data_IF_470170055813
#
_entry.id   IF_470170055813
#
_cell.length_a   1.000
_cell.length_b   1.000
_cell.length_c   1.000
_cell.angle_alpha   90.00
_cell.angle_beta   90.00
_cell.angle_gamma   90.00
#
_symmetry.space_group_name_H-M   'P 1'
#
loop_
_entity.id
_entity.type
_entity.pdbx_description
1 polymer ?
#
# COMPACT_ATOMS: atom_id res chain seq x y z
N UNK A 1 -7.78 30.05 84.50
CA UNK A 1 -7.35 30.29 83.38
C UNK A 1 -7.22 28.91 82.32
N UNK A 2 -6.68 27.86 82.58
CA UNK A 2 -6.41 26.90 81.42
C UNK A 2 -7.58 26.41 80.67
N UNK A 3 -8.90 26.44 81.60
CA UNK A 3 -9.83 25.57 80.75
C UNK A 3 -10.29 26.61 79.49
N UNK A 4 -10.39 27.66 79.33
CA UNK A 4 -10.70 28.42 78.50
C UNK A 4 -9.57 28.43 77.43
N UNK A 5 -8.27 28.21 77.75
CA UNK A 5 -7.35 28.44 76.69
C UNK A 5 -7.41 27.07 75.95
N UNK A 6 -7.21 25.79 76.65
CA UNK A 6 -8.19 24.43 75.85
C UNK A 6 -8.54 24.67 75.04
N UNK A 7 -10.09 24.96 75.13
CA UNK A 7 -11.03 25.06 74.23
C UNK A 7 -10.76 26.20 72.89
N UNK A 8 -10.51 27.30 73.05
CA UNK A 8 -9.54 27.88 71.94
C UNK A 8 -9.39 27.41 71.29
N UNK A 9 -7.87 26.57 71.90
CA UNK A 9 -6.80 25.40 71.56
C UNK A 9 -7.46 24.37 70.74
N UNK A 10 -8.46 23.75 70.95
CA UNK A 10 -9.07 22.77 70.39
C UNK A 10 -10.03 23.28 68.83
N UNK A 11 -10.52 24.41 69.02
CA UNK A 11 -11.28 25.08 68.02
C UNK A 11 -10.43 25.52 66.90
N UNK A 12 -9.02 26.32 67.09
CA UNK A 12 -7.99 26.50 65.85
C UNK A 12 -7.48 25.11 65.46
N UNK A 13 -7.51 23.86 66.17
CA UNK A 13 -7.25 22.75 65.64
C UNK A 13 -8.23 22.15 64.81
N UNK A 14 -9.35 22.04 65.37
CA UNK A 14 -10.66 21.59 64.15
C UNK A 14 -10.61 22.59 62.89
N UNK A 15 -10.47 24.15 63.25
CA UNK A 15 -10.44 24.99 61.73
C UNK A 15 -9.41 24.67 61.34
N UNK A 16 -8.27 24.27 61.39
CA UNK A 16 -6.65 23.73 60.67
C UNK A 16 -7.46 22.54 60.10
N UNK A 17 -7.89 21.62 60.99
CA UNK A 17 -8.10 20.47 59.83
C UNK A 17 -9.22 20.20 58.99
N UNK A 18 -10.28 21.38 59.21
CA UNK A 18 -11.41 21.52 58.40
C UNK A 18 -10.60 22.05 56.91
N UNK A 19 -9.89 23.13 57.08
CA UNK A 19 -9.09 24.13 56.27
C UNK A 19 -8.16 23.09 54.94
N UNK A 20 -7.56 22.26 55.77
CA UNK A 20 -6.66 21.13 55.32
C UNK A 20 -7.48 20.08 54.42
N UNK A 21 -8.61 19.87 55.05
CA UNK A 21 -9.76 19.07 54.28
C UNK A 21 -10.13 19.61 52.75
N UNK A 22 -10.31 20.76 53.10
CA UNK A 22 -10.78 21.78 51.92
C UNK A 22 -9.86 21.46 50.90
N UNK A 23 -8.59 22.54 51.73
CA UNK A 23 -7.30 22.21 50.29
C UNK A 23 -7.02 21.41 49.30
N UNK A 24 -7.16 19.99 50.17
CA UNK A 24 -7.16 18.70 49.84
C UNK A 24 -7.97 18.31 48.61
N UNK A 25 -9.18 18.83 48.87
CA UNK A 25 -10.44 18.41 48.20
C UNK A 25 -10.21 19.63 47.22
N UNK A 26 -9.89 20.67 46.97
CA UNK A 26 -9.45 21.41 45.93
C UNK A 26 -7.93 20.82 45.56
N UNK A 27 -7.12 20.44 45.67
CA UNK A 27 -5.87 20.11 45.44
C UNK A 27 -6.18 18.96 44.36
N UNK A 28 -7.61 18.23 44.85
CA UNK A 28 -7.90 16.86 44.21
C UNK A 28 -8.67 17.31 42.51
N UNK A 29 -9.40 18.54 42.92
CA UNK A 29 -10.34 18.68 42.04
C UNK A 29 -9.34 19.91 40.95
N UNK A 30 -8.50 21.24 41.14
CA UNK A 30 -7.35 21.38 40.32
C UNK A 30 -6.45 20.42 39.82
N UNK A 31 -6.01 19.04 40.78
CA UNK A 31 -5.71 18.14 39.96
C UNK A 31 -7.06 17.51 38.68
N UNK A 32 -7.69 18.73 38.42
CA UNK A 32 -8.00 18.55 36.52
C UNK A 32 -6.94 18.34 35.86
N UNK A 33 -6.57 16.69 35.13
CA UNK A 33 -5.87 16.56 33.99
C UNK A 33 -5.51 17.87 33.32
N UNK A 34 -4.83 18.70 33.51
CA UNK A 34 -4.49 19.52 32.50
C UNK A 34 -3.99 18.43 31.15
N UNK A 35 -5.34 18.65 30.15
CA UNK A 35 -5.09 17.25 29.30
C UNK A 35 -3.54 18.88 28.66
N UNK A 36 -2.44 17.81 28.38
CA UNK A 36 -1.45 17.87 28.19
C UNK A 36 -2.11 16.86 26.72
N UNK A 37 -2.09 18.03 25.68
CA UNK A 37 -2.15 17.27 24.28
C UNK A 37 -1.20 16.35 24.14
N UNK A 38 -1.56 15.07 24.52
CA UNK A 38 -0.70 13.72 23.75
C UNK A 38 -1.30 13.82 22.78
N UNK A 39 0.06 14.11 21.78
CA UNK A 39 0.27 13.52 20.34
C UNK A 39 -0.64 12.42 20.30
N UNK A 40 -1.68 12.31 19.86
CA UNK A 40 -2.67 11.31 19.92
C UNK A 40 -3.37 11.10 17.99
N UNK A 41 -2.04 10.43 17.59
CA UNK A 41 -1.90 10.19 16.21
C UNK A 41 -3.07 8.79 16.00
N UNK A 42 -3.98 8.68 16.84
CA UNK A 42 -5.14 8.22 17.12
C UNK A 42 -6.06 8.14 15.94
N UNK A 43 -6.40 7.55 14.78
CA UNK A 43 -7.57 7.47 14.15
C UNK A 43 -8.16 6.33 15.38
N UNK A 44 -9.62 6.99 15.61
CA UNK A 44 -10.51 6.51 16.07
C UNK A 44 -11.40 5.84 15.11
N UNK A 45 -11.20 4.90 14.87
CA UNK A 45 -12.22 3.66 14.34
C UNK A 45 -13.00 3.34 15.88
N UNK A 46 -14.60 3.50 14.92
CA UNK A 46 -15.45 3.15 16.30
C UNK A 46 -15.30 1.80 16.75
N UNK A 47 -14.66 1.80 17.64
CA UNK A 47 -14.51 -0.04 18.39
C UNK A 47 -16.23 -0.76 18.23
N UNK A 48 -16.53 -1.19 17.74
CA UNK A 48 -17.47 -1.88 17.78
C UNK A 48 -17.17 -3.41 18.61
N UNK A 49 -17.54 -4.17 19.24
CA UNK A 49 -17.17 -5.34 19.77
C UNK A 49 -17.07 -6.37 18.86
N UNK A 50 -16.35 -6.79 18.26
CA UNK A 50 -15.67 -8.10 17.20
C UNK A 50 -16.05 -9.11 18.32
N UNK A 51 -17.44 -9.70 18.40
CA UNK A 51 -17.53 -11.41 18.82
C UNK A 51 -17.56 -11.73 17.56
N UNK A 52 -16.45 -12.44 17.22
CA UNK A 52 -16.49 -13.13 16.01
C UNK A 52 -17.31 -15.01 16.10
N UNK A 53 -18.37 -14.49 15.74
CA UNK A 53 -19.76 -15.49 15.30
C UNK A 53 -19.06 -16.80 14.19
N UNK A 54 -18.28 -17.68 14.33
CA UNK A 54 -17.97 -18.15 13.76
C UNK A 54 -19.25 -19.17 13.00
N UNK A 55 -19.81 -18.69 11.90
CA UNK A 55 -20.98 -19.05 11.49
C UNK A 55 -19.99 -19.89 10.11
N UNK A 56 -20.10 -21.42 10.29
CA UNK A 56 -19.50 -22.33 9.05
C UNK A 56 -20.71 -22.57 8.39
N UNK A 57 -21.74 -21.89 6.95
CA UNK A 57 -22.00 -22.13 6.18
C UNK A 57 -21.33 -22.87 5.29
N UNK A 58 -22.20 -24.49 5.64
CA UNK A 58 -21.90 -25.24 5.05
C UNK A 58 -23.10 -24.95 3.52
N UNK A 59 -22.51 -24.78 2.13
CA UNK A 59 -23.46 -25.27 0.95
C UNK A 59 -23.92 -26.31 0.96
N UNK A 60 -25.22 -26.73 0.82
CA UNK A 60 -25.75 -28.08 0.97
C UNK A 60 -25.64 -28.13 -1.31
N UNK A 61 -24.72 -28.94 -1.60
CA UNK A 61 -24.97 -29.82 -2.61
C UNK A 61 -26.26 -30.13 -3.61
N UNK A 62 -26.99 -29.39 -4.17
CA UNK A 62 -27.84 -29.60 -4.96
C UNK A 62 -28.56 -28.30 -6.12
N UNK A 63 -28.42 -28.46 -7.68
CA UNK A 63 -29.14 -28.40 -8.06
C UNK A 63 -29.06 -28.49 -9.59
N UNK A 64 -28.48 -29.86 -10.32
CA UNK A 64 -28.54 -29.88 -11.92
C UNK A 64 -30.50 -29.67 -11.93
N UNK A 65 -30.49 -29.16 -13.24
CA UNK A 65 -31.52 -29.48 -13.74
C UNK A 65 -31.80 -28.92 -15.38
N UNK A 66 -31.88 -30.00 -15.76
CA UNK A 66 -31.41 -29.65 -17.39
C UNK A 66 -33.18 -29.10 -17.67
N UNK A 67 -33.22 -28.15 -18.67
CA UNK A 67 -34.17 -28.24 -20.11
C UNK A 67 -33.90 -27.78 -21.14
N UNK A 68 -34.33 -28.12 -22.46
CA UNK A 68 -33.54 -28.44 -23.72
C UNK A 68 -34.65 -27.27 -24.50
N UNK A 69 -33.52 -26.94 -25.72
CA UNK A 69 -34.09 -26.52 -27.02
C UNK A 69 -34.99 -25.84 -27.17
N UNK A 70 -34.82 -24.55 -27.78
CA UNK A 70 -35.65 -24.76 -29.66
C UNK A 70 -34.74 -23.77 -30.32
N UNK A 71 -34.05 -24.44 -31.75
CA UNK A 71 -33.24 -24.01 -32.80
C UNK A 71 -34.63 -23.32 -33.72
N UNK A 72 -33.77 -22.27 -34.40
CA UNK A 72 -34.11 -22.05 -35.50
C UNK A 72 -33.29 -21.65 -36.29
N UNK A 73 -33.31 -22.24 -37.61
CA UNK A 73 -32.97 -22.12 -38.92
C UNK A 73 -33.56 -20.92 -39.91
N UNK A 74 -31.97 -20.31 -40.63
CA UNK A 74 -32.42 -19.48 -41.72
C UNK A 74 -32.09 -18.34 -41.63
N UNK A 75 -31.86 -17.75 -42.67
CA UNK A 75 -31.40 -18.30 -44.65
C UNK A 75 -29.79 -16.87 -44.77
N UNK A 76 -29.59 -17.42 -45.61
CA UNK A 76 -28.37 -16.94 -46.56
C UNK A 76 -29.00 -15.56 -47.21
N UNK A 77 -27.66 -14.52 -47.16
CA UNK A 77 -27.44 -14.29 -48.65
C UNK A 77 -25.82 -13.90 -49.01
N UNK A 78 -25.52 -14.31 -50.07
CA UNK A 78 -24.58 -14.04 -50.52
C UNK A 78 -24.19 -13.38 -52.40
N UNK A 79 -23.30 -12.52 -52.30
CA UNK A 79 -23.37 -11.91 -53.48
C UNK A 79 -22.49 -10.79 -53.54
N UNK A 80 -21.26 -10.26 -54.19
CA UNK A 80 -20.61 -10.44 -55.51
C UNK A 80 -19.22 -9.79 -55.41
N UNK A 81 -17.79 -9.79 -55.59
CA UNK A 81 -16.79 -9.75 -56.54
C UNK A 81 -17.51 -8.48 -57.22
N UNK A 82 -16.81 -7.55 -57.62
CA UNK A 82 -15.43 -7.45 -58.34
C UNK A 82 -14.57 -6.48 -58.63
N UNK A 83 -12.80 -6.63 -58.71
CA UNK A 83 -11.95 -6.28 -59.66
C UNK A 83 -11.53 -4.62 -59.55
N UNK A 84 -10.44 -4.16 -59.50
CA UNK A 84 -9.60 -4.38 -60.63
C UNK A 84 -8.36 -3.22 -60.13
N UNK A 85 -6.86 -2.98 -60.25
CA UNK A 85 -5.79 -2.97 -60.89
C UNK A 85 -4.99 -1.85 -60.96
N UNK A 86 -3.67 -2.02 -60.87
CA UNK A 86 -2.46 -0.96 -61.40
C UNK A 86 -1.95 -0.43 -60.49
N UNK A 87 -0.72 -1.17 -60.10
CA UNK A 87 0.51 -1.18 -61.12
C UNK A 87 1.48 -0.09 -61.35
N UNK A 88 2.78 -1.06 -61.48
CA UNK A 88 3.46 -0.46 -61.94
C UNK A 88 5.34 -0.46 -60.63
N UNK A 89 6.12 -1.58 -61.20
CA UNK A 89 7.28 -2.13 -61.94
C UNK A 89 8.25 -1.49 -62.18
N UNK A 90 9.59 -1.40 -62.01
CA UNK A 90 11.27 -1.85 -62.51
C UNK A 90 11.50 -2.48 -61.68
N UNK A 91 11.96 -3.34 -62.11
CA UNK A 91 13.00 -4.31 -63.65
C UNK A 91 14.65 -4.55 -63.50
N UNK A 92 15.07 -5.37 -64.14
CA UNK A 92 16.52 -6.30 -63.72
C UNK A 92 17.37 -5.56 -64.34
N UNK A 93 18.69 -6.32 -64.17
CA UNK A 93 19.58 -6.45 -65.23
C UNK A 93 20.87 -6.04 -65.32
N UNK A 94 21.91 -6.79 -65.51
CA UNK A 94 22.26 -8.15 -65.96
C UNK A 94 23.96 -7.42 -65.64
N UNK A 95 24.99 -9.11 -64.77
CA UNK A 95 25.77 -10.10 -65.41
C UNK A 95 26.96 -9.39 -65.69
N UNK A 96 28.06 -9.93 -64.98
CA UNK A 96 29.07 -10.76 -65.86
C UNK A 96 30.18 -11.25 -64.72
N UNK A 97 30.69 -12.47 -65.08
CA UNK A 97 32.03 -13.01 -64.73
C UNK A 97 33.38 -12.68 -64.69
N UNK A 98 34.11 -13.12 -63.98
CA UNK A 98 34.76 -14.11 -62.83
C UNK A 98 36.10 -14.42 -62.81
N UNK A 99 36.69 -14.94 -62.04
CA UNK A 99 38.17 -15.02 -61.23
C UNK A 99 38.42 -15.71 -60.04
N UNK A 100 39.45 -16.76 -59.80
CA UNK A 100 39.69 -18.07 -59.13
C UNK A 100 40.45 -17.38 -57.95
N UNK A 101 40.48 -17.74 -56.66
CA UNK A 101 41.21 -18.41 -55.82
C UNK A 101 42.13 -17.34 -54.89
N UNK A 102 42.72 -18.47 -53.96
CA UNK A 102 41.93 -18.91 -52.58
C UNK A 102 41.95 -18.46 -51.35
N UNK A 103 40.61 -18.63 -50.52
CA UNK A 103 40.99 -19.27 -49.44
C UNK A 103 41.82 -18.85 -48.19
N UNK A 104 41.76 -17.90 -47.34
CA UNK A 104 42.07 -18.16 -45.59
C UNK A 104 40.54 -17.94 -44.78
N UNK A 105 40.29 -19.02 -44.73
CA UNK A 105 39.51 -19.59 -43.38
C UNK A 105 39.59 -18.57 -42.25
N UNK A 106 39.15 -17.94 -42.16
CA UNK A 106 39.01 -16.63 -40.54
C UNK A 106 37.85 -17.79 -40.14
N UNK A 107 37.94 -18.40 -38.88
CA UNK A 107 36.83 -18.58 -38.27
C UNK A 107 36.31 -17.80 -37.12
N UNK A 108 34.89 -17.00 -37.84
CA UNK A 108 34.40 -15.98 -37.00
C UNK A 108 33.10 -16.81 -36.36
N UNK A 109 34.15 -16.80 -34.88
CA UNK A 109 33.26 -17.01 -33.82
C UNK A 109 32.29 -15.98 -33.87
N UNK A 110 31.03 -16.49 -33.28
CA UNK A 110 29.76 -15.62 -33.41
C UNK A 110 29.89 -14.70 -32.36
N UNK A 111 30.42 -13.50 -32.45
CA UNK A 111 29.91 -12.34 -31.38
C UNK A 111 28.14 -12.59 -30.90
N UNK A 112 28.44 -12.88 -29.71
CA UNK A 112 27.57 -13.12 -28.71
C UNK A 112 27.57 -11.66 -28.33
N UNK A 113 26.33 -11.09 -29.22
CA UNK A 113 25.73 -9.72 -28.69
C UNK A 113 25.40 -10.08 -27.02
N UNK A 114 25.64 -9.03 -26.26
CA UNK A 114 25.55 -8.70 -24.53
C UNK A 114 24.03 -10.07 -24.38
N UNK A 115 24.19 -10.69 -23.58
CA UNK A 115 23.18 -11.68 -23.48
C UNK A 115 22.54 -10.74 -22.04
N UNK A 116 21.00 -10.58 -22.33
CA UNK A 116 20.17 -10.13 -21.53
C UNK A 116 20.27 -11.12 -20.34
N UNK A 117 21.29 -11.42 -19.03
CA UNK A 117 21.47 -12.02 -17.99
C UNK A 117 20.84 -10.41 -17.24
N UNK A 118 19.64 -10.71 -17.36
CA UNK A 118 18.62 -9.68 -16.68
C UNK A 118 19.19 -10.38 -15.44
N UNK A 119 19.57 -9.73 -14.29
CA UNK A 119 20.03 -10.16 -13.01
C UNK A 119 19.09 -10.97 -12.15
N UNK A 120 19.53 -11.90 -11.89
CA UNK A 120 18.39 -13.01 -11.20
C UNK A 120 18.31 -13.11 -10.14
N UNK A 121 18.93 -11.66 -9.36
CA UNK A 121 19.26 -10.94 -7.76
C UNK A 121 18.16 -9.95 -7.33
N UNK A 122 18.01 -9.37 -8.85
CA UNK A 122 17.22 -8.60 -8.80
C UNK A 122 15.59 -8.70 -9.03
N UNK A 123 15.85 -9.28 -9.42
CA UNK A 123 13.98 -10.20 -9.98
C UNK A 123 13.82 -11.06 -8.35
N UNK A 124 14.46 -11.45 -7.43
CA UNK A 124 13.93 -11.37 -6.02
C UNK A 124 13.65 -10.09 -5.20
N UNK A 125 14.23 -9.19 -5.45
CA UNK A 125 13.49 -8.03 -4.83
C UNK A 125 12.01 -7.62 -5.04
N UNK A 126 10.82 -7.14 -4.31
CA UNK A 126 9.64 -7.23 -4.93
C UNK A 126 9.65 -5.72 -5.13
N UNK A 127 10.40 -4.95 -5.22
CA UNK A 127 10.41 -3.27 -6.27
C UNK A 127 9.60 -3.51 -7.35
N UNK A 128 10.64 -3.91 -7.95
CA UNK A 128 10.69 -4.36 -9.62
C UNK A 128 8.75 -4.82 -10.00
N UNK A 129 8.43 -5.34 -9.23
CA UNK A 129 6.90 -6.33 -9.38
C UNK A 129 5.95 -5.23 -9.27
N UNK A 130 6.64 -4.73 -7.73
CA UNK A 130 5.79 -3.45 -7.52
C UNK A 130 5.00 -2.16 -8.41
N UNK A 131 6.62 -1.90 -9.07
CA UNK A 131 6.60 -0.96 -9.91
C UNK A 131 5.64 -1.62 -11.66
N UNK A 132 5.88 -2.58 -11.74
CA UNK A 132 5.13 -3.52 -12.89
C UNK A 132 3.32 -3.46 -12.46
N UNK A 133 2.70 -3.78 -11.21
CA UNK A 133 1.78 -3.70 -10.92
C UNK A 133 1.24 -2.20 -10.68
N UNK A 134 1.42 -1.38 -10.37
CA UNK A 134 0.86 0.02 -10.70
C UNK A 134 0.83 0.32 -11.93
N UNK A 135 1.40 0.17 -12.90
CA UNK A 135 1.43 0.51 -14.42
C UNK A 135 0.00 -0.33 -15.00
N UNK A 136 -0.24 -1.10 -14.26
CA UNK A 136 -1.40 -1.97 -14.58
C UNK A 136 -3.07 -0.77 -14.31
N UNK A 137 -3.09 -0.13 -13.50
CA UNK A 137 -3.47 0.96 -12.85
C UNK A 137 -4.01 2.03 -14.53
N UNK A 138 -4.61 2.17 -15.56
CA UNK A 138 -5.21 3.42 -16.18
C UNK A 138 -5.23 4.33 -15.55
N UNK A 139 -4.65 5.25 -15.62
CA UNK A 139 -4.73 6.41 -15.00
C UNK A 139 -5.67 7.64 -15.74
N UNK A 140 -6.21 8.36 -15.62
CA UNK A 140 -6.94 9.38 -16.41
C UNK A 140 -7.89 8.88 -16.87
N UNK A 141 -8.02 7.72 -17.39
CA UNK A 141 -8.71 6.77 -18.27
C UNK A 141 -10.18 5.87 -17.97
N UNK A 142 -9.42 5.31 -16.76
CA UNK A 142 -9.68 4.28 -16.00
C UNK A 142 -10.03 4.61 -15.00
N UNK A 143 -11.61 3.85 -14.61
CA UNK A 143 -12.67 4.09 -13.39
C UNK A 143 -11.67 3.73 -11.90
N UNK A 144 -11.39 4.11 -11.52
CA UNK A 144 -10.47 4.19 -10.23
C UNK A 144 -11.15 5.69 -9.35
N UNK A 145 -12.35 5.47 -8.32
CA UNK A 145 -12.67 6.74 -7.99
C UNK A 145 -12.43 6.70 -6.58
N UNK A 146 -11.38 8.23 -6.06
CA UNK A 146 -10.92 7.92 -4.78
C UNK A 146 -12.82 7.42 -3.33
N UNK A 147 -12.66 6.79 -2.62
CA UNK A 147 -13.57 6.88 -1.65
C UNK A 147 -12.93 6.26 -0.32
N UNK A 148 -13.22 6.98 0.48
CA UNK A 148 -12.95 6.74 2.22
C UNK A 148 -14.22 6.86 2.64
N UNK A 149 -14.90 6.19 3.39
CA UNK A 149 -15.58 5.81 4.50
C UNK A 149 -15.23 4.94 5.60
N UNK A 150 -16.17 4.63 6.61
CA UNK A 150 -16.17 3.49 7.61
C UNK A 150 -16.84 2.17 7.78
N UNK A 151 -17.60 1.93 6.44
CA UNK A 151 -18.09 0.72 6.16
C UNK A 151 -17.01 -0.39 5.63
N UNK A 152 -16.54 -0.76 6.54
CA UNK A 152 -15.32 -1.57 6.32
C UNK A 152 -15.64 -3.06 6.31
N UNK A 153 -17.10 -3.29 6.72
CA UNK A 153 -17.24 -4.98 6.82
C UNK A 153 -18.17 -4.83 5.15
N UNK A 154 -18.21 -4.07 4.41
CA UNK A 154 -18.57 -3.54 2.81
C UNK A 154 -17.62 -3.77 1.75
N UNK A 155 -16.63 -2.59 2.20
CA UNK A 155 -15.68 -2.43 1.78
C UNK A 155 -14.22 -1.77 2.59
N UNK A 156 -13.44 -2.57 1.57
CA UNK A 156 -12.11 -2.53 2.70
C UNK A 156 -10.60 -1.29 1.99
N UNK A 157 -11.14 -0.64 0.71
CA UNK A 157 -10.38 0.14 -0.06
C UNK A 157 -9.62 -0.21 -1.42
N UNK A 158 -9.74 -1.79 -1.50
CA UNK A 158 -9.61 -2.17 -2.43
C UNK A 158 -10.20 -1.81 -3.60
N UNK A 159 -9.70 -2.17 -5.38
CA UNK A 159 -10.45 -1.96 -6.23
C UNK A 159 -10.77 -3.11 -6.50
N UNK A 160 -10.43 -4.59 -6.27
CA UNK A 160 -10.64 -5.84 -6.54
C UNK A 160 -10.79 -6.43 -5.22
N UNK A 161 -11.86 -7.73 -5.07
CA UNK A 161 -12.08 -8.34 -4.25
C UNK A 161 -10.28 -9.31 -3.65
N UNK A 162 -9.67 -9.30 -2.91
CA UNK A 162 -8.44 -10.15 -2.24
C UNK A 162 -9.31 -11.62 -1.54
N UNK A 163 -8.51 -12.54 -2.15
CA UNK A 163 -8.58 -13.49 -1.95
C UNK A 163 -7.85 -14.26 -1.22
N UNK A 164 -7.52 -14.74 -0.02
CA UNK A 164 -5.87 -15.80 0.47
C UNK A 164 -6.70 -16.71 0.95
N UNK A 165 -6.06 -17.47 0.12
CA UNK A 165 -6.34 -19.22 0.26
C UNK A 165 -7.45 -19.66 0.33
N UNK A 166 -8.36 -19.03 -1.21
CA UNK A 166 -9.66 -19.52 -1.18
C UNK A 166 -10.84 -18.46 -0.07
N UNK A 167 -10.52 -17.74 0.83
CA UNK A 167 -11.14 -16.89 1.78
C UNK A 167 -10.74 -15.64 1.41
N UNK A 168 -11.85 -14.62 1.01
CA UNK A 168 -12.13 -13.29 1.92
C UNK A 168 -11.36 -12.99 2.49
N UNK A 169 -10.15 -11.92 1.84
CA UNK A 169 -9.31 -11.27 2.81
C UNK A 169 -9.82 -9.51 2.91
N UNK A 170 -10.15 -9.02 2.10
CA UNK A 170 -10.65 -7.57 1.47
C UNK A 170 -11.28 -7.70 0.07
N UNK A 171 -12.62 -6.74 1.12
CA UNK A 171 -13.76 -6.90 -0.52
C UNK A 171 -13.50 -5.11 -0.85
N UNK A 172 -13.99 -5.42 -2.04
CA UNK A 172 -13.96 -4.27 -3.25
C UNK A 172 -15.45 -3.45 -3.12
N UNK A 173 -15.64 -2.30 -3.16
CA UNK A 173 -16.81 -1.67 -3.21
C UNK A 173 -18.16 -2.70 -4.17
N UNK A 174 -18.87 -2.52 -3.24
CA UNK A 174 -19.99 -3.82 -3.69
C UNK A 174 -20.69 -3.15 -5.26
N UNK A 175 -20.90 -1.42 -5.36
CA UNK A 175 -21.13 -1.59 -6.91
C UNK A 175 -20.71 -1.57 -8.02
N UNK A 176 -19.09 -2.18 -7.65
CA UNK A 176 -18.18 -2.83 -8.49
C UNK A 176 -17.56 -1.29 -9.28
N UNK A 177 -17.56 -0.16 -8.57
CA UNK A 177 -17.10 1.06 -9.25
C UNK A 177 -15.40 1.04 -8.70
N UNK A 178 -14.64 -0.06 -8.85
CA UNK A 178 -13.05 -0.01 -8.18
C UNK A 178 -12.90 1.35 -7.74
N UNK A 179 -13.75 1.64 -6.60
CA UNK A 179 -13.41 2.64 -5.57
C UNK A 179 -11.87 2.45 -4.90
N UNK A 180 -11.34 3.15 -4.80
CA UNK A 180 -10.14 2.44 -3.48
C UNK A 180 -9.55 4.12 -2.56
N UNK A 181 -9.13 3.75 -1.37
CA UNK A 181 -8.44 4.96 -0.43
C UNK A 181 -7.02 4.22 -0.88
N UNK A 182 -6.38 5.29 -0.18
CA UNK A 182 -4.49 5.10 0.40
C UNK A 182 -3.94 3.46 0.64
N UNK A 183 -4.53 3.57 2.06
CA UNK A 183 -3.78 2.26 2.70
C UNK A 183 -4.67 0.78 2.20
N UNK A 184 -5.93 0.89 1.20
CA UNK A 184 -6.34 -0.41 0.87
C UNK A 184 -5.87 -0.36 -0.63
N UNK A 185 -5.39 0.32 -1.85
CA UNK A 185 -4.80 0.26 -2.62
C UNK A 185 -3.23 0.09 -2.57
N UNK A 186 -2.67 0.18 -1.94
CA UNK A 186 -1.39 0.40 -1.36
C UNK A 186 -0.91 -1.20 -1.40
N UNK A 187 -1.98 -1.24 -0.16
CA UNK A 187 -2.03 -3.34 0.15
C UNK A 187 -1.89 -4.29 -1.00
N UNK A 188 -2.97 -3.67 -1.66
CA UNK A 188 -3.45 -4.72 -3.55
C UNK A 188 -2.49 -4.12 -3.81
N UNK A 189 -1.59 -3.75 -4.30
CA UNK A 189 -0.23 -3.49 -4.83
C UNK A 189 0.58 -4.47 -4.65
N UNK A 190 0.95 -4.49 -3.48
CA UNK A 190 1.73 -5.05 -2.18
C UNK A 190 1.18 -6.95 -2.54
N UNK A 191 0.11 -7.43 -2.09
CA UNK A 191 -0.76 -8.33 -2.58
C UNK A 191 -0.36 -8.68 -3.67
N UNK A 192 -0.59 -8.07 -4.83
CA UNK A 192 -0.36 -8.83 -6.07
C UNK A 192 0.89 -8.75 -6.90
N UNK A 193 1.97 -7.95 -6.23
CA UNK A 193 3.17 -7.76 -6.29
C UNK A 193 3.92 -9.11 -5.70
N UNK A 194 3.40 -9.32 -4.75
CA UNK A 194 3.87 -10.91 -3.70
C UNK A 194 3.19 -12.10 -4.35
N UNK A 195 2.65 -11.87 -5.14
CA UNK A 195 1.57 -13.32 -6.11
C UNK A 195 2.54 -13.39 -7.36
N UNK A 196 2.75 -12.67 -8.14
CA UNK A 196 3.83 -11.89 -9.14
C UNK A 196 4.83 -12.85 -8.71
N UNK A 197 5.55 -11.97 -7.93
CA UNK A 197 7.09 -12.48 -7.68
C UNK A 197 6.85 -14.02 -7.32
N UNK A 198 5.83 -14.61 -6.75
CA UNK A 198 5.43 -16.11 -6.16
C UNK A 198 5.50 -16.50 -7.01
N UNK A 199 5.11 -16.77 -8.26
CA UNK A 199 4.44 -17.23 -9.38
C UNK A 199 5.98 -17.36 -9.98
N UNK A 200 6.82 -16.29 -10.11
CA UNK A 200 7.88 -16.40 -11.04
C UNK A 200 8.90 -17.52 -10.78
N UNK A 201 9.22 -17.28 -9.18
CA UNK A 201 9.57 -18.71 -8.49
C UNK A 201 9.03 -19.48 -8.47
N UNK A 202 8.04 -20.28 -8.54
CA UNK A 202 7.41 -21.46 -8.46
C UNK A 202 6.98 -21.77 -6.99
N UNK A 203 6.71 -20.91 -6.30
CA UNK A 203 6.15 -20.78 -5.12
C UNK A 203 4.35 -20.39 -5.03
N UNK A 204 4.08 -21.01 -4.11
CA UNK A 204 2.36 -20.83 -4.20
C UNK A 204 2.39 -19.57 -4.05
N UNK A 205 1.20 -19.14 -4.94
CA UNK A 205 0.67 -17.26 -5.12
C UNK A 205 0.57 -16.54 -3.57
N UNK A 206 0.20 -16.95 -3.21
CA UNK A 206 -0.67 -17.11 -1.33
C UNK A 206 0.65 -17.14 -0.49
N UNK A 207 1.80 -17.97 -0.88
CA UNK A 207 2.86 -17.87 0.30
C UNK A 207 3.44 -16.56 0.75
N UNK A 208 3.06 -16.10 2.06
CA UNK A 208 3.52 -14.90 2.46
C UNK A 208 4.29 -14.82 3.74
N UNK A 209 5.44 -15.74 3.90
CA UNK A 209 5.90 -16.25 4.13
C UNK A 209 5.24 -17.07 5.55
N UNK A 210 4.41 -17.87 4.75
CA UNK A 210 3.50 -18.78 5.49
C UNK A 210 2.59 -18.38 6.36
N UNK A 211 2.23 -16.90 6.19
CA UNK A 211 1.37 -16.24 7.66
C UNK A 211 0.03 -17.23 7.18
N UNK A 212 -1.00 -17.24 7.98
CA UNK A 212 -2.62 -17.75 8.27
C UNK A 212 -3.25 -16.92 7.58
N UNK A 213 -4.48 -16.84 7.75
CA UNK A 213 -5.37 -16.32 7.07
C UNK A 213 -5.57 -14.74 8.48
N UNK A 214 -5.43 -15.53 9.53
CA UNK A 214 -5.45 -14.04 10.71
C UNK A 214 -4.81 -13.45 11.01
N UNK A 215 -3.32 -13.61 10.49
CA UNK A 215 -2.07 -13.17 10.33
C UNK A 215 -1.73 -12.24 9.32
N UNK A 216 -2.01 -12.57 7.91
CA UNK A 216 -2.42 -11.79 6.58
C UNK A 216 -3.43 -10.77 7.41
N UNK A 217 -4.72 -10.62 7.88
CA UNK A 217 -5.39 -9.83 8.37
C UNK A 217 -4.94 -9.02 9.49
N UNK A 218 -4.22 -9.10 10.50
CA UNK A 218 -3.65 -8.26 11.24
C UNK A 218 -2.38 -7.75 10.62
N UNK A 219 -1.45 -8.38 9.47
CA UNK A 219 -0.61 -7.44 9.27
C UNK A 219 -1.40 -6.63 8.58
N UNK A 220 -2.99 -6.47 7.46
CA UNK A 220 -3.66 -5.57 7.18
C UNK A 220 -3.56 -4.60 7.94
N UNK A 221 -4.30 -4.53 9.49
CA UNK A 221 -4.40 -3.90 10.14
C UNK A 221 -3.50 -3.28 10.54
N UNK A 222 -2.27 -3.97 10.74
CA UNK A 222 -0.54 -2.63 10.71
C UNK A 222 -0.29 -2.12 9.71
N UNK A 223 -0.62 -2.45 8.14
CA UNK A 223 -0.69 -1.88 7.08
C UNK A 223 -1.52 -0.62 7.12
N UNK A 224 -2.38 -0.74 7.73
CA UNK A 224 -3.68 0.13 8.16
C UNK A 224 -3.58 1.19 8.84
N UNK A 225 -2.69 1.06 9.57
CA UNK A 225 -2.28 1.98 10.99
C UNK A 225 -3.54 1.69 11.94
N UNK A 226 -4.35 0.41 12.02
CA UNK A 226 -5.38 0.34 12.73
C UNK A 226 -5.04 0.49 14.03
N UNK A 227 -4.18 -0.45 14.70
CA UNK A 227 -3.85 -0.67 15.73
C UNK A 227 -3.12 0.03 16.78
N UNK A 228 -3.26 1.59 16.59
CA UNK A 228 -3.04 2.66 17.62
C UNK A 228 -1.97 3.51 16.80
N UNK A 229 -1.37 4.34 17.37
CA UNK A 229 -0.50 5.40 16.79
C UNK A 229 0.42 4.71 16.21
N UNK A 230 0.94 5.92 14.85
CA UNK A 230 1.75 5.38 13.91
C UNK A 230 3.38 4.68 14.33
N UNK A 231 3.44 4.92 15.81
CA UNK A 231 4.96 4.25 16.23
C UNK A 231 4.58 2.79 16.25
N UNK A 232 3.29 2.63 16.56
CA UNK A 232 3.18 1.15 16.80
C UNK A 232 2.40 0.25 16.03
N UNK A 233 1.60 1.15 14.76
CA UNK A 233 0.90 0.51 13.91
C UNK A 233 1.16 1.44 12.51
N UNK A 234 2.14 0.90 11.29
CA UNK A 234 1.96 1.22 10.49
C UNK A 234 2.49 -0.02 9.43
N UNK A 235 3.09 0.45 7.80
CA UNK A 235 3.69 -0.23 6.85
C UNK A 235 5.10 -0.88 7.10
N UNK A 236 5.95 -0.32 7.69
CA UNK A 236 7.22 -0.55 8.48
C UNK A 236 7.09 -1.63 9.47
N UNK A 237 6.17 -1.45 10.39
CA UNK A 237 5.66 -2.29 11.55
C UNK A 237 5.44 -3.66 11.26
N UNK A 238 4.25 -3.49 10.23
CA UNK A 238 3.55 -4.64 9.28
C UNK A 238 4.83 -5.93 8.98
N UNK A 239 5.52 -5.14 7.92
CA UNK A 239 6.67 -5.86 7.12
C UNK A 239 8.15 -6.54 8.25
N UNK A 240 7.90 -5.78 9.09
CA UNK A 240 9.31 -6.16 10.43
C UNK A 240 8.29 -7.52 10.99
N UNK A 241 7.11 -7.19 11.62
CA UNK A 241 5.83 -7.87 12.62
C UNK A 241 6.38 -9.48 12.00
N UNK A 242 6.25 -9.31 10.86
CA UNK A 242 5.74 -10.65 9.99
C UNK A 242 7.24 -11.30 9.20
N UNK A 243 8.23 -10.85 9.19
CA UNK A 243 9.52 -11.02 8.85
C UNK A 243 9.64 -11.59 7.18
N UNK A 244 8.66 -10.33 6.59
CA UNK A 244 8.75 -10.26 5.42
C UNK A 244 9.42 -9.02 4.74
N UNK A 245 10.00 -8.46 5.86
CA UNK A 245 10.71 -6.72 5.07
C UNK A 245 11.47 -5.88 6.45
N UNK A 246 11.49 -5.15 5.98
CA UNK A 246 12.00 -4.26 7.01
C UNK A 246 12.06 -2.56 6.49
N UNK A 247 12.28 -1.80 7.81
CA UNK A 247 11.81 -0.34 7.71
C UNK A 247 13.45 0.34 7.27
N UNK A 248 13.14 0.91 5.98
CA UNK A 248 14.23 1.78 5.68
C UNK A 248 14.66 3.41 6.84
N UNK A 249 15.23 3.44 7.13
CA UNK A 249 15.72 4.27 8.44
C UNK A 249 16.67 5.42 8.36
N UNK A 250 16.90 5.31 6.76
CA UNK A 250 17.49 6.46 5.90
C UNK A 250 16.88 6.83 4.89
N UNK A 251 16.47 7.99 4.38
CA UNK A 251 15.58 8.41 3.38
C UNK A 251 16.65 8.43 1.91
N UNK A 252 17.90 8.58 2.16
CA UNK A 252 18.47 7.73 1.12
C UNK A 252 18.70 6.66 0.41
N UNK A 253 18.17 5.78 1.30
CA UNK A 253 18.46 4.41 1.49
C UNK A 253 16.82 3.87 0.62
N UNK A 254 15.63 4.71 0.30
CA UNK A 254 14.63 4.28 -0.39
C UNK A 254 14.75 4.14 -1.67
N UNK A 255 14.19 3.68 -2.47
CA UNK A 255 13.77 2.83 -3.85
C UNK A 255 12.74 2.70 -4.27
N UNK A 256 12.38 3.22 -5.69
CA UNK A 256 11.57 3.24 -6.32
C UNK A 256 10.33 1.95 -5.58
N UNK A 257 9.14 1.79 -5.47
CA UNK A 257 8.65 0.78 -5.36
C UNK A 257 8.14 0.13 -3.92
N UNK A 258 9.15 0.80 -2.82
CA UNK A 258 9.23 0.69 -1.29
C UNK A 258 7.62 1.19 -0.94
N UNK A 259 6.98 0.64 0.00
CA UNK A 259 5.71 1.75 0.53
C UNK A 259 6.39 2.80 1.58
N UNK A 260 5.30 3.69 1.44
CA UNK A 260 5.95 4.63 2.33
C UNK A 260 4.58 5.15 3.18
N UNK A 261 4.72 5.74 4.48
CA UNK A 261 3.48 5.98 4.81
C UNK A 261 4.11 7.31 5.40
N UNK A 262 3.58 8.55 5.39
CA UNK A 262 3.38 9.88 5.61
C UNK A 262 2.75 10.54 6.26
N UNK A 263 2.85 11.82 7.47
CA UNK A 263 1.91 12.04 8.25
C UNK A 263 2.29 13.88 8.06
N UNK A 264 1.07 14.74 7.54
CA UNK A 264 0.73 16.10 7.42
C UNK A 264 0.85 16.47 8.84
N UNK A 265 1.17 18.05 8.73
CA UNK A 265 1.20 19.14 10.23
C UNK A 265 -0.18 19.09 10.41
N UNK A 266 -1.75 18.89 9.56
CA UNK A 266 -3.03 18.65 9.83
C UNK A 266 -3.56 17.11 10.08
N UNK A 267 -2.49 16.40 10.55
CA UNK A 267 -3.10 15.54 11.71
C UNK A 267 -3.87 14.42 10.25
N UNK A 268 -3.31 14.31 9.17
CA UNK A 268 -3.79 13.16 8.07
C UNK A 268 -2.58 12.49 7.87
N UNK A 269 -2.87 11.33 8.08
CA UNK A 269 -1.93 10.47 7.33
C UNK A 269 -1.67 9.99 5.80
N UNK A 270 -1.06 9.25 5.21
CA UNK A 270 -1.08 8.86 3.53
C UNK A 270 -0.06 7.78 3.03
N UNK A 271 -0.42 6.50 2.76
CA UNK A 271 0.07 5.18 2.30
C UNK A 271 -0.06 5.18 1.24
N UNK A 272 1.55 5.11 0.11
CA UNK A 272 2.04 5.52 -1.02
C UNK A 272 3.04 4.20 -1.20
N UNK A 273 2.70 4.24 -3.16
CA UNK A 273 4.39 3.72 -3.33
C UNK A 273 5.77 4.43 -3.71
N UNK A 274 6.34 4.79 -3.18
CA UNK A 274 7.58 5.74 -3.33
C UNK A 274 7.87 5.17 -4.71
N UNK A 275 8.23 6.62 -5.44
CA UNK A 275 8.54 6.64 -6.42
C UNK A 275 9.98 7.26 -6.61
N UNK A 276 10.03 8.59 -6.21
CA UNK A 276 11.52 9.18 -6.08
C UNK A 276 11.69 10.26 -5.46
N UNK A 277 12.58 10.84 -4.15
CA UNK A 277 13.13 11.82 -4.04
C UNK A 277 12.98 13.49 -4.99
N UNK A 278 11.96 14.11 -4.23
CA UNK A 278 12.43 15.73 -4.89
C UNK A 278 13.23 16.22 -4.24
N UNK A 279 14.45 16.51 -4.69
CA UNK A 279 15.76 17.21 -4.37
C UNK A 279 15.81 18.87 -4.79
N UNK A 280 16.41 19.69 -3.66
CA UNK A 280 17.26 20.90 -4.06
C UNK A 280 18.71 21.10 -3.97
N UNK A 281 19.69 20.23 -4.37
CA UNK A 281 20.99 20.02 -4.24
C UNK A 281 21.07 19.25 -3.38
N UNK A 282 21.94 18.36 -2.34
CA UNK A 282 21.38 17.55 -1.69
C UNK A 282 20.33 17.07 -0.66
N UNK A 283 19.48 18.79 -0.79
CA UNK A 283 18.48 18.34 0.41
C UNK A 283 17.26 18.11 -0.06
N UNK A 284 16.58 17.14 0.11
CA UNK A 284 15.44 16.25 0.79
C UNK A 284 14.07 17.23 0.29
N UNK A 285 13.62 17.79 -0.69
CA UNK A 285 12.61 18.84 -0.34
C UNK A 285 11.15 18.18 -0.08
N UNK A 286 11.06 17.14 -0.59
CA UNK A 286 9.72 16.37 -1.12
C UNK A 286 9.60 14.63 -1.81
N UNK A 287 9.06 14.55 -2.10
CA UNK A 287 8.57 13.36 -2.88
C UNK A 287 7.09 12.91 -3.96
N UNK A 288 7.68 12.01 -4.89
CA UNK A 288 7.20 11.68 -5.78
C UNK A 288 6.53 10.26 -5.83
N UNK A 289 5.23 9.81 -5.50
CA UNK A 289 4.71 8.82 -5.16
C UNK A 289 3.19 8.16 -6.31
N UNK A 290 3.00 7.16 -6.08
CA UNK A 290 1.79 6.64 -6.80
C UNK A 290 0.55 5.93 -5.52
N UNK A 291 -0.96 7.15 -5.30
CA UNK A 291 -1.38 6.21 -4.70
C UNK A 291 -3.07 6.63 -5.05
N UNK A 292 -3.86 6.13 -4.25
CA UNK A 292 -5.10 6.88 -4.40
C UNK A 292 -5.70 8.22 -3.28
N UNK A 293 -6.12 8.92 -3.40
CA UNK A 293 -6.60 10.26 -2.69
C UNK A 293 -7.21 11.00 -3.24
N UNK A 294 -8.06 12.22 -2.59
CA UNK A 294 -8.97 13.16 -2.94
C UNK A 294 -8.71 14.03 -3.94
N UNK A 295 -7.52 14.48 -3.83
CA UNK A 295 -7.17 15.54 -4.62
C UNK A 295 -6.39 15.35 -5.65
N UNK A 296 -6.63 13.89 -6.11
CA UNK A 296 -5.95 13.48 -7.21
C UNK A 296 -7.59 12.89 -7.93
N UNK A 297 -8.69 12.69 -7.41
CA UNK A 297 -10.02 12.35 -7.77
C UNK A 297 -9.43 10.74 -7.70
N UNK A 298 -8.87 9.48 -7.03
CA UNK A 298 -8.90 8.36 -7.38
C UNK A 298 -7.10 8.38 -7.45
N UNK A 299 -7.01 7.00 -8.26
CA UNK A 299 -5.67 6.80 -8.08
C UNK A 299 -4.90 7.23 -8.97
N UNK A 300 -3.19 7.89 -8.72
CA UNK A 300 -2.74 9.14 -9.69
C UNK A 300 -1.08 8.48 -9.23
N UNK A 301 -0.56 9.44 -10.11
CA UNK A 301 0.50 10.06 -9.66
C UNK A 301 0.68 11.25 -9.04
N UNK A 302 1.39 11.68 -7.92
CA UNK A 302 1.51 12.93 -7.05
C UNK A 302 2.70 13.15 -6.62
N UNK A 303 2.89 14.43 -6.13
CA UNK A 303 4.03 14.88 -5.43
C UNK A 303 3.62 15.61 -3.88
N UNK A 304 4.50 15.64 -3.11
CA UNK A 304 4.46 16.21 -1.81
C UNK A 304 5.82 17.08 -1.33
N UNK A 305 5.65 17.84 -0.41
CA UNK A 305 6.75 18.71 0.03
C UNK A 305 6.61 18.60 1.38
N UNK A 306 8.58 18.39 1.94
CA UNK A 306 8.50 18.42 3.65
C UNK A 306 7.97 19.92 3.77
N UNK A 307 8.04 19.96 5.70
CA UNK A 307 7.61 20.86 6.36
C UNK A 307 8.93 21.27 6.70
N UNK A 308 10.06 21.48 5.92
CA UNK A 308 11.45 22.41 6.24
C UNK A 308 11.21 23.63 5.68
N UNK A 309 12.36 23.76 5.92
CA UNK A 309 12.54 25.60 5.74
C UNK A 309 12.92 25.75 4.39
N UNK A 310 12.49 26.32 3.52
CA UNK A 310 13.59 26.87 2.33
C UNK A 310 14.46 27.94 2.42
N UNK A 311 15.33 28.48 1.56
CA UNK A 311 15.52 29.35 1.55
C UNK A 311 15.70 30.64 1.63
N UNK A 312 13.85 30.86 1.50
CA UNK A 312 13.18 31.98 1.61
C UNK A 312 12.53 32.35 3.17
N UNK A 313 12.98 31.15 3.83
CA UNK A 313 12.37 31.16 5.36
C UNK A 313 11.19 30.47 5.54
N UNK A 314 10.19 30.24 4.35
CA UNK A 314 8.91 29.36 4.38
C UNK A 314 9.06 27.74 4.25
N UNK A 315 8.45 27.23 4.51
CA UNK A 315 8.35 25.99 4.21
C UNK A 315 8.17 25.60 2.50
N UNK A 316 8.71 24.27 2.61
CA UNK A 316 8.24 24.32 0.79
C UNK A 316 6.80 23.29 1.09
N UNK A 317 6.36 22.56 2.09
CA UNK A 317 4.77 21.67 2.14
C UNK A 317 4.43 21.52 3.62
N UNK A 318 4.11 20.44 3.99
CA UNK A 318 3.39 20.35 4.90
C UNK A 318 3.38 18.71 5.80
N UNK A 319 4.08 17.61 4.98
CA UNK A 319 4.27 16.56 4.81
C UNK A 319 5.65 16.68 6.48
N UNK A 320 5.37 15.72 7.19
CA UNK A 320 6.66 15.93 8.55
C UNK A 320 7.47 14.90 8.40
N UNK A 321 8.67 15.80 7.85
CA UNK A 321 9.77 14.80 7.30
C UNK A 321 9.87 13.90 8.50
N UNK A 322 9.91 14.00 9.84
CA UNK A 322 10.10 13.13 11.26
C UNK A 322 9.37 11.93 11.16
N UNK A 323 7.94 12.23 10.74
CA UNK A 323 7.29 11.17 10.29
C UNK A 323 6.61 10.62 8.95
N UNK A 324 7.68 10.17 8.68
CA UNK A 324 7.97 8.88 7.69
C UNK A 324 8.22 7.72 7.70
N UNK A 325 7.61 6.87 7.47
CA UNK A 325 7.86 5.65 7.80
C UNK A 325 7.81 4.26 6.64
N UNK A 326 9.05 4.15 5.71
CA UNK A 326 9.83 3.43 4.86
C UNK A 326 9.34 2.11 5.17
N UNK A 327 8.70 1.13 4.33
CA UNK A 327 9.08 -0.23 4.42
C UNK A 327 9.64 -0.80 2.92
N UNK A 328 10.29 -1.83 2.97
CA UNK A 328 11.13 -2.85 1.96
C UNK A 328 10.74 -3.82 2.10
N UNK A 329 10.12 -4.76 1.09
CA UNK A 329 9.80 -6.20 1.34
C UNK A 329 10.88 -6.77 0.58
N UNK A 330 11.69 -8.08 1.63
CA UNK A 330 12.80 -8.46 1.46
C UNK A 330 12.40 -9.40 0.42
N UNK A 331 13.97 -10.02 -0.51
CA UNK A 331 14.28 -10.97 -1.00
C UNK A 331 13.74 -11.75 -0.11
N UNK A 332 13.04 -13.24 -0.85
CA UNK A 332 12.42 -14.31 -0.14
C UNK A 332 13.60 -15.29 0.48
N UNK A 333 14.66 -15.20 0.40
CA UNK A 333 15.78 -15.67 0.65
C UNK A 333 16.42 -15.08 1.86
N UNK A 334 15.81 -13.72 2.28
CA UNK A 334 16.54 -12.70 3.70
C UNK A 334 15.14 -12.58 4.31
N UNK A 335 13.61 -13.11 4.31
CA UNK A 335 12.53 -13.56 5.57
C UNK A 335 13.21 -14.14 6.38
N UNK A 336 12.22 -13.53 7.56
CA UNK A 336 12.72 -14.59 8.73
C UNK A 336 11.65 -15.00 9.86
N UNK A 337 11.54 -15.78 10.16
CA UNK A 337 10.37 -16.54 10.92
C UNK A 337 9.99 -15.47 11.99
N UNK A 338 8.86 -15.32 12.01
CA UNK A 338 8.20 -14.66 12.83
C UNK A 338 6.62 -15.37 14.21
N UNK A 339 7.28 -16.59 14.02
CA UNK A 339 6.19 -17.76 14.77
C UNK A 339 7.42 -18.29 15.45
#
# INVERSE_FOLDING_TARGET
>A
MGKYKMKIALGLLALLIQVSIIYSAYAVLDATPTYLAIESDIYLSPTSDITYIQESLFLPEKLMGEEDVKVIEGNENKSSLENEENGATIDEGSSQEGQHKPEKEIIEKPIEGPTKQTDNSLSQHLNPYVLEIIKTYKIGNGRYPYLLNDDYDNYNGVTTTLYYQNQVLLKAHPSGNRASHCSGITFEVFYKAMQARNKHFGIASDDFNGMTWDELFDFVLHWYASLGPKSQSNIAVAVEKYGVGKKIARLEDARAGDFIDISRENNTGHTAVFLEWIKEGDKIIGLKYWSSQGSTKGIDYHQEYFNIPSPSGKKYGNVMIDKVYIARVAPINQYKPFR
#
